data_IF_565215318462
#
_entry.id   IF_565215318462
#
_cell.length_a   1.000
_cell.length_b   1.000
_cell.length_c   1.000
_cell.angle_alpha   90.00
_cell.angle_beta   90.00
_cell.angle_gamma   90.00
#
_symmetry.space_group_name_H-M   'P 1'
#
loop_
_entity.id
_entity.type
_entity.pdbx_description
1 polymer ?
#
# COMPACT_ATOMS: atom_id res chain seq x y z
N UNK A 1 -9.17 0.00 6.46
CA UNK A 1 -8.87 -1.54 6.46
C UNK A 1 -9.93 -2.27 6.40
N UNK A 2 -10.20 -3.02 5.05
CA UNK A 2 -11.36 -4.03 5.07
C UNK A 2 -10.87 -5.08 4.73
N UNK A 3 -11.48 -6.40 5.25
CA UNK A 3 -11.00 -7.59 4.79
C UNK A 3 -12.96 -8.54 4.92
N UNK A 4 -12.96 -9.21 4.06
CA UNK A 4 -14.20 -9.91 3.58
C UNK A 4 -13.49 -11.58 3.29
N UNK A 5 -14.55 -12.48 3.54
CA UNK A 5 -14.55 -13.77 3.07
C UNK A 5 -15.77 -14.14 2.34
N UNK A 6 -15.72 -14.43 1.27
CA UNK A 6 -16.97 -14.68 0.48
C UNK A 6 -17.00 -16.28 0.09
N UNK A 7 -17.55 -16.97 0.44
CA UNK A 7 -18.15 -18.38 -0.99
C UNK A 7 -18.54 -17.95 -1.90
N UNK A 8 -18.54 -18.67 -3.03
CA UNK A 8 -18.80 -18.41 -4.55
C UNK A 8 -19.96 -19.39 -4.07
N UNK A 9 -21.20 -18.01 -4.95
CA UNK A 9 -22.50 -18.82 -5.28
C UNK A 9 -22.76 -19.89 -6.24
N UNK A 10 -21.75 -20.31 -6.55
CA UNK A 10 -21.75 -21.50 -7.91
C UNK A 10 -21.18 -22.98 -7.36
N UNK A 11 -22.32 -23.79 -8.44
CA UNK A 11 -22.14 -25.40 -7.90
C UNK A 11 -22.96 -26.38 -7.25
N UNK A 12 -22.90 -27.17 -7.25
CA UNK A 12 -24.25 -27.72 -6.70
C UNK A 12 -24.88 -27.14 -5.67
N UNK A 13 -26.33 -27.35 -5.44
CA UNK A 13 -26.97 -27.03 -4.24
C UNK A 13 -26.45 -25.04 -3.98
N UNK A 14 -25.72 -24.61 -4.90
CA UNK A 14 -25.72 -23.35 -4.78
C UNK A 14 -26.56 -22.36 -5.58
N UNK A 15 -26.34 -21.17 -5.30
CA UNK A 15 -27.91 -20.47 -6.50
C UNK A 15 -27.69 -20.41 -7.60
N UNK A 16 -26.39 -20.55 -8.30
CA UNK A 16 -26.06 -20.29 -9.81
C UNK A 16 -25.06 -21.85 -10.05
N UNK A 17 -25.88 -22.66 -11.07
CA UNK A 17 -25.17 -23.69 -12.14
C UNK A 17 -25.53 -24.81 -11.25
N UNK A 18 -27.15 -24.73 -9.65
CA UNK A 18 -27.07 -25.63 -9.18
C UNK A 18 -27.23 -27.25 -9.43
N UNK A 19 -27.27 -27.36 -10.33
CA UNK A 19 -27.65 -28.56 -11.04
C UNK A 19 -26.45 -29.56 -11.73
N UNK A 20 -25.39 -28.69 -11.48
CA UNK A 20 -24.08 -29.19 -12.20
C UNK A 20 -23.58 -30.30 -11.48
N UNK A 21 -23.95 -31.60 -12.06
CA UNK A 21 -23.61 -32.87 -11.14
C UNK A 21 -22.04 -33.26 -11.98
N UNK A 22 -21.76 -34.59 -11.46
CA UNK A 22 -20.44 -35.75 -11.83
C UNK A 22 -19.06 -34.71 -11.18
N UNK A 23 -18.15 -34.86 -12.64
CA UNK A 23 -16.93 -33.91 -12.12
C UNK A 23 -17.02 -32.83 -12.64
N UNK A 24 -17.63 -32.11 -13.59
CA UNK A 24 -17.94 -30.94 -13.97
C UNK A 24 -18.67 -29.86 -12.69
N UNK A 25 -19.79 -31.12 -11.69
CA UNK A 25 -20.03 -29.93 -10.40
C UNK A 25 -19.13 -29.91 -9.60
N UNK A 26 -17.72 -30.79 -9.53
CA UNK A 26 -16.83 -30.83 -8.43
C UNK A 26 -16.02 -29.73 -8.74
N UNK A 27 -15.96 -29.40 -10.13
CA UNK A 27 -14.80 -28.30 -10.73
C UNK A 27 -15.27 -26.88 -10.19
N UNK A 28 -16.64 -27.15 -10.67
CA UNK A 28 -17.20 -25.71 -10.63
C UNK A 28 -17.72 -24.95 -8.82
N UNK A 29 -18.03 -26.02 -8.19
CA UNK A 29 -18.41 -25.71 -7.05
C UNK A 29 -17.30 -25.32 -5.88
N UNK A 30 -17.88 -25.00 -4.53
CA UNK A 30 -16.61 -24.85 -3.60
C UNK A 30 -15.67 -23.81 -3.74
N UNK A 31 -15.78 -22.87 -4.34
CA UNK A 31 -14.65 -21.66 -4.36
C UNK A 31 -15.05 -20.81 -3.38
N UNK A 32 -13.92 -20.05 -3.01
CA UNK A 32 -14.14 -18.99 -2.07
C UNK A 32 -13.07 -18.06 -2.34
N UNK A 33 -13.94 -16.52 -1.84
CA UNK A 33 -12.45 -15.72 -2.05
C UNK A 33 -12.15 -15.11 -0.72
N UNK A 34 -11.09 -14.89 -0.25
CA UNK A 34 -10.85 -13.73 0.76
C UNK A 34 -10.39 -12.86 0.19
N UNK A 35 -10.07 -11.63 1.27
CA UNK A 35 -9.77 -10.35 0.35
C UNK A 35 -9.45 -9.61 1.90
N UNK A 36 -8.19 -8.47 1.84
CA UNK A 36 -8.03 -7.57 2.51
C UNK A 36 -7.38 -6.41 1.64
N UNK A 37 -7.96 -5.33 1.71
CA UNK A 37 -8.03 -4.21 1.28
C UNK A 37 -7.40 -2.94 2.24
N UNK A 38 -6.37 -2.33 1.88
CA UNK A 38 -6.08 -1.46 2.94
C UNK A 38 -6.04 0.02 1.87
N UNK A 39 -6.53 1.16 2.43
CA UNK A 39 -6.81 2.62 2.28
C UNK A 39 -6.53 3.44 3.35
N UNK A 40 -4.79 4.19 2.81
CA UNK A 40 -4.69 4.99 3.71
C UNK A 40 -4.56 6.59 3.45
N UNK A 41 -4.69 7.58 3.55
CA UNK A 41 -3.76 8.70 3.53
C UNK A 41 -2.53 8.81 3.85
N UNK A 42 -1.48 9.28 3.24
CA UNK A 42 -0.21 9.72 4.01
C UNK A 42 -0.21 10.26 4.71
N UNK A 43 1.05 10.39 6.18
CA UNK A 43 1.07 10.86 7.07
C UNK A 43 2.07 12.54 6.24
N UNK A 44 1.16 13.37 6.97
CA UNK A 44 2.07 14.49 7.06
C UNK A 44 3.64 14.81 7.21
N UNK A 45 3.99 15.44 6.37
CA UNK A 45 5.74 15.73 6.13
C UNK A 45 5.92 16.48 7.39
N UNK A 46 7.38 16.17 8.11
CA UNK A 46 8.21 17.48 8.98
C UNK A 46 9.42 18.08 8.09
N UNK A 47 9.87 19.09 8.36
CA UNK A 47 10.76 19.43 7.46
C UNK A 47 12.03 20.04 8.63
N UNK A 48 13.41 19.44 8.02
CA UNK A 48 14.36 20.27 8.56
C UNK A 48 15.22 20.93 7.78
N UNK A 49 16.71 21.20 8.12
CA UNK A 49 17.68 21.69 7.35
C UNK A 49 18.89 21.18 7.89
N UNK A 50 20.16 21.81 6.78
CA UNK A 50 21.33 20.91 7.38
C UNK A 50 22.34 22.50 7.56
N UNK A 51 22.79 21.53 8.61
CA UNK A 51 23.94 22.48 9.11
C UNK A 51 22.81 23.84 10.05
N UNK A 52 21.97 23.37 11.27
CA UNK A 52 21.27 24.51 11.95
C UNK A 52 22.22 25.60 12.55
N UNK A 53 21.74 26.66 12.61
CA UNK A 53 22.26 28.14 12.64
C UNK A 53 21.28 28.87 13.87
N UNK A 54 21.00 28.14 14.89
CA UNK A 54 19.83 28.90 15.69
C UNK A 54 20.72 29.22 17.17
N UNK A 55 22.01 28.48 17.07
CA UNK A 55 22.84 28.65 18.42
C UNK A 55 22.26 27.88 19.43
N UNK A 56 21.26 27.06 19.23
CA UNK A 56 20.85 26.36 20.77
C UNK A 56 20.21 25.18 19.91
N UNK A 57 21.02 23.68 20.60
CA UNK A 57 20.76 22.20 20.75
C UNK A 57 19.12 21.69 21.19
N UNK A 58 17.89 22.39 20.02
CA UNK A 58 16.49 22.22 20.23
C UNK A 58 15.93 20.74 19.24
N UNK A 59 16.38 19.89 19.19
CA UNK A 59 16.08 19.08 18.56
C UNK A 59 15.68 19.36 16.72
N UNK A 60 16.59 20.00 15.97
CA UNK A 60 16.53 20.06 14.87
C UNK A 60 16.12 21.79 14.36
N UNK A 61 16.29 22.42 13.24
CA UNK A 61 15.69 23.79 12.75
C UNK A 61 14.67 23.66 11.19
N UNK A 62 13.89 24.06 11.41
CA UNK A 62 12.71 24.08 10.73
C UNK A 62 13.03 25.05 9.86
N UNK A 63 12.41 25.08 8.32
CA UNK A 63 12.70 25.79 7.13
C UNK A 63 12.09 27.38 7.87
N UNK A 64 11.79 28.39 6.66
CA UNK A 64 10.93 29.03 6.15
C UNK A 64 10.09 28.22 5.00
N UNK A 65 9.05 28.62 5.28
CA UNK A 65 7.96 27.82 3.54
C UNK A 65 7.07 29.45 3.45
N UNK A 66 7.07 29.67 2.14
CA UNK A 66 6.74 31.45 1.71
C UNK A 66 5.54 30.34 0.13
N UNK A 67 4.93 28.87 0.59
CA UNK A 67 4.16 28.75 -0.18
C UNK A 67 3.33 28.00 0.17
N UNK A 68 2.54 27.17 -0.55
CA UNK A 68 1.73 25.68 -0.57
C UNK A 68 2.52 24.75 -0.85
N UNK A 69 3.48 24.60 -1.49
CA UNK A 69 4.57 23.60 -1.99
C UNK A 69 3.43 22.43 -2.74
N UNK A 70 2.60 22.33 -2.91
CA UNK A 70 1.84 21.73 -3.24
C UNK A 70 1.69 21.36 -4.74
N UNK A 71 1.78 20.12 -5.66
CA UNK A 71 1.99 19.95 -7.18
C UNK A 71 0.66 18.67 -7.05
N UNK A 72 0.21 19.19 -8.14
CA UNK A 72 -0.61 18.07 -8.96
C UNK A 72 0.07 17.01 -9.80
N UNK A 73 -0.61 16.00 -9.75
CA UNK A 73 -0.44 14.31 -10.74
C UNK A 73 -0.09 13.38 -9.97
N UNK A 74 0.52 12.80 -10.40
CA UNK A 74 0.22 11.05 -10.06
C UNK A 74 1.45 11.20 -9.14
N UNK A 75 1.92 10.07 -8.05
CA UNK A 75 2.83 9.86 -7.10
C UNK A 75 4.36 9.73 -7.95
N UNK A 76 4.01 8.59 -9.10
CA UNK A 76 5.33 8.00 -10.09
C UNK A 76 5.96 9.30 -11.10
N UNK A 77 4.69 10.42 -11.35
CA UNK A 77 5.78 11.82 -12.25
C UNK A 77 6.75 12.28 -11.30
N UNK A 78 5.94 12.47 -9.77
CA UNK A 78 6.47 13.19 -8.96
C UNK A 78 7.66 12.77 -8.13
N UNK A 79 8.15 11.81 -8.84
CA UNK A 79 9.42 10.81 -7.81
C UNK A 79 10.54 12.16 -7.63
N UNK A 80 10.75 13.13 -8.64
CA UNK A 80 12.13 14.14 -8.43
C UNK A 80 11.55 15.04 -8.10
N UNK A 81 10.63 15.18 -7.99
CA UNK A 81 10.18 17.07 -7.05
C UNK A 81 8.68 16.12 -6.63
N UNK A 82 8.54 15.65 -5.34
CA UNK A 82 7.44 15.30 -4.53
C UNK A 82 6.68 16.87 -4.02
N UNK A 83 7.27 17.62 -3.48
CA UNK A 83 6.98 19.10 -4.13
C UNK A 83 7.07 19.82 -4.17
N UNK A 84 6.87 21.25 -4.50
CA UNK A 84 7.39 22.41 -5.02
C UNK A 84 8.75 22.84 -4.16
N UNK A 85 9.99 22.30 -3.81
CA UNK A 85 11.46 22.39 -3.34
C UNK A 85 11.99 24.52 -2.53
N UNK A 86 11.21 25.03 -4.15
CA UNK A 86 11.38 26.66 -3.85
C UNK A 86 10.72 27.34 -3.16
N UNK A 87 9.45 27.12 -2.62
CA UNK A 87 9.31 27.75 -1.57
C UNK A 87 9.84 27.85 0.01
N UNK A 88 10.79 26.64 -0.26
CA UNK A 88 11.03 26.47 0.71
C UNK A 88 12.97 27.33 1.19
N UNK A 89 13.48 27.70 2.72
CA UNK A 89 14.62 27.87 2.07
C UNK A 89 15.08 27.87 4.28
N UNK A 90 16.62 27.97 3.69
CA UNK A 90 17.03 28.47 5.21
C UNK A 90 16.78 29.61 5.64
N UNK A 91 16.43 29.55 7.21
CA UNK A 91 15.80 30.80 8.13
C UNK A 91 17.53 31.60 8.19
N UNK A 92 17.56 32.99 8.71
CA UNK A 92 18.16 33.31 9.35
C UNK A 92 19.12 33.28 10.24
N UNK A 93 20.38 33.19 10.17
CA UNK A 93 21.20 32.85 11.41
C UNK A 93 20.11 33.32 12.69
N UNK A 94 20.67 32.38 13.49
CA UNK A 94 20.21 32.61 15.22
C UNK A 94 18.49 33.19 14.94
N UNK A 95 17.58 32.51 13.70
CA UNK A 95 16.25 32.83 13.67
C UNK A 95 15.66 31.15 13.76
N UNK A 96 14.50 31.81 14.06
CA UNK A 96 13.79 30.05 13.49
C UNK A 96 12.72 29.74 12.68
N UNK A 97 12.52 28.99 11.79
CA UNK A 97 12.09 28.99 10.56
C UNK A 97 10.50 29.04 11.03
N UNK A 98 9.63 28.97 10.30
CA UNK A 98 8.19 29.43 10.02
C UNK A 98 7.06 28.15 9.82
N UNK A 99 7.81 27.13 9.20
CA UNK A 99 7.10 25.90 8.76
C UNK A 99 6.49 25.18 9.88
N UNK A 100 5.38 24.84 9.93
CA UNK A 100 4.84 23.89 10.95
C UNK A 100 5.38 22.88 11.54
N UNK A 101 5.48 22.15 12.46
CA UNK A 101 6.00 20.94 13.05
C UNK A 101 5.84 19.97 11.90
N UNK A 102 4.63 19.65 11.57
CA UNK A 102 3.73 19.01 10.37
C UNK A 102 3.09 20.11 9.48
N UNK A 103 3.41 19.62 8.22
CA UNK A 103 3.05 20.29 7.26
C UNK A 103 1.21 20.06 7.04
N UNK A 104 0.69 20.64 6.82
CA UNK A 104 -0.77 20.49 6.99
C UNK A 104 -1.38 19.98 5.38
N UNK A 105 -0.72 20.38 4.70
CA UNK A 105 -0.66 19.97 2.92
C UNK A 105 -0.10 18.91 2.28
N UNK A 106 1.38 19.45 3.00
CA UNK A 106 1.95 17.87 2.38
C UNK A 106 2.41 16.68 2.28
N UNK A 107 2.09 15.44 2.07
CA UNK A 107 2.31 14.62 2.84
C UNK A 107 3.30 13.31 2.11
N UNK A 108 3.10 12.06 2.23
CA UNK A 108 4.21 10.72 1.72
C UNK A 108 2.94 10.43 1.16
N UNK A 109 3.32 9.02 0.47
CA UNK A 109 2.62 8.58 0.08
C UNK A 109 1.81 7.68 0.84
N UNK A 110 0.43 7.57 0.15
CA UNK A 110 -0.60 6.50 1.02
C UNK A 110 -0.61 4.94 0.54
N UNK A 111 -1.16 4.65 1.66
CA UNK A 111 -1.28 2.95 1.17
C UNK A 111 -2.75 2.48 0.05
N UNK A 112 -2.33 1.97 -0.52
CA UNK A 112 -3.70 1.65 -1.41
C UNK A 112 -2.86 -0.20 -2.25
N UNK A 113 -3.56 -0.71 -0.99
CA UNK A 113 -2.83 -2.14 -1.65
C UNK A 113 -4.35 -3.08 -1.27
N UNK A 114 -4.21 -4.21 -1.87
CA UNK A 114 -4.61 -5.22 -2.55
C UNK A 114 -4.48 -6.32 -2.05
N UNK A 115 -4.60 -7.53 -1.38
CA UNK A 115 -4.19 -8.87 -0.65
C UNK A 115 -5.70 -9.41 -1.26
N UNK A 116 -5.34 -10.50 -1.35
CA UNK A 116 -6.69 -11.68 -2.30
C UNK A 116 -5.98 -13.21 -2.61
N UNK A 117 -7.06 -13.68 -1.64
CA UNK A 117 -6.75 -15.04 -1.84
C UNK A 117 -7.90 -16.53 -2.62
N UNK A 118 -7.84 -16.84 -3.19
CA UNK A 118 -8.57 -17.86 -4.11
C UNK A 118 -8.38 -19.00 -3.71
N UNK A 119 -9.89 -19.78 -2.75
CA UNK A 119 -9.61 -20.79 -2.38
C UNK A 119 -10.61 -21.82 -2.75
N UNK A 120 -10.15 -23.45 -3.36
CA UNK A 120 -11.03 -24.10 -3.55
C UNK A 120 -11.33 -25.43 -2.87
N UNK A 121 -12.28 -25.74 -2.62
CA UNK A 121 -12.75 -27.50 -1.39
C UNK A 121 -13.21 -27.79 -2.51
N UNK A 122 -12.67 -29.43 -2.70
CA UNK A 122 -13.31 -30.19 -3.14
C UNK A 122 -13.01 -32.09 -2.81
N UNK A 123 -14.56 -32.59 -2.48
CA UNK A 123 -14.34 -34.10 -2.17
C UNK A 123 -14.61 -34.62 -3.17
N UNK A 124 -14.01 -35.92 -3.50
CA UNK A 124 -14.27 -36.93 -4.17
C UNK A 124 -13.83 -38.37 -4.01
N UNK A 125 -13.81 -39.30 -4.74
CA UNK A 125 -13.66 -40.72 -4.16
C UNK A 125 -15.03 -41.34 -3.38
N UNK A 126 -14.84 -42.71 -3.37
CA UNK A 126 -16.31 -43.39 -3.15
C UNK A 126 -16.58 -42.30 -1.71
N UNK A 127 -17.73 -42.48 -1.77
CA UNK A 127 -18.49 -41.69 -0.50
C UNK A 127 -17.80 -40.17 -0.08
N UNK A 128 -16.95 -39.54 -0.91
CA UNK A 128 -16.01 -38.06 -0.83
C UNK A 128 -15.51 -38.43 0.19
N UNK A 129 -14.87 -39.13 0.42
CA UNK A 129 -13.75 -39.86 1.43
C UNK A 129 -12.44 -38.96 1.53
N UNK A 130 -11.99 -38.30 -0.10
CA UNK A 130 -10.90 -38.11 -0.50
C UNK A 130 -11.15 -36.40 -0.53
N UNK A 131 -10.32 -35.74 0.63
CA UNK A 131 -10.45 -33.71 -0.07
C UNK A 131 -9.27 -33.55 -0.53
N UNK A 132 -9.94 -32.20 -1.55
CA UNK A 132 -8.16 -31.44 -1.72
C UNK A 132 -8.69 -29.96 -1.58
N UNK A 133 -8.07 -29.23 -0.92
CA UNK A 133 -8.11 -28.37 -0.89
C UNK A 133 -6.63 -27.59 -1.84
N UNK A 134 -6.85 -26.57 -2.54
CA UNK A 134 -6.20 -25.76 -3.81
C UNK A 134 -6.34 -24.05 -3.10
N UNK A 135 -5.56 -23.27 -3.01
CA UNK A 135 -5.58 -22.08 -3.06
C UNK A 135 -3.96 -21.25 -3.19
N UNK A 136 -4.34 -20.16 -3.84
CA UNK A 136 -3.71 -19.11 -4.87
C UNK A 136 -3.78 -18.32 -3.67
N UNK A 137 -2.47 -17.33 -3.39
CA UNK A 137 -2.54 -15.86 -2.56
C UNK A 137 -2.15 -15.31 -3.62
N UNK A 138 -2.27 -13.82 -3.34
CA UNK A 138 -1.67 -12.64 -4.53
C UNK A 138 -1.43 -11.83 -3.52
N UNK A 139 -0.38 -11.32 -2.82
CA UNK A 139 -0.17 -10.07 -1.81
C UNK A 139 0.17 -8.40 -2.97
N UNK A 140 -0.11 -7.59 -2.78
CA UNK A 140 -0.45 -6.33 -3.68
C UNK A 140 -0.68 -7.01 -4.81
N UNK A 141 -2.02 -7.28 -5.56
CA UNK A 141 -2.58 -7.78 -6.63
C UNK A 141 -2.61 -6.91 -7.66
N UNK A 142 -2.22 -6.06 -7.85
CA UNK A 142 -2.40 -5.18 -8.59
C UNK A 142 -0.82 -3.88 -9.23
N UNK A 143 0.10 -5.01 -8.61
CA UNK A 143 1.61 -4.85 -8.29
C UNK A 143 1.78 -3.36 -8.37
N UNK A 144 1.17 -2.19 -7.44
CA UNK A 144 0.83 -1.14 -7.31
C UNK A 144 2.43 -0.57 -6.39
N UNK A 145 3.20 0.50 -6.52
CA UNK A 145 4.26 0.74 -5.51
C UNK A 145 3.13 1.58 -4.46
N UNK A 146 4.29 1.63 -3.13
CA UNK A 146 4.03 2.19 -2.31
C UNK A 146 5.31 3.14 -2.21
N UNK A 147 5.37 4.56 -2.50
CA UNK A 147 7.11 5.11 -2.09
C UNK A 147 7.31 5.64 -1.07
N UNK A 148 8.04 5.69 -0.34
CA UNK A 148 8.62 6.20 0.61
C UNK A 148 8.61 7.42 0.91
N UNK A 149 8.82 8.22 1.91
CA UNK A 149 8.85 9.39 2.17
C UNK A 149 10.15 10.00 1.23
N UNK A 150 9.82 11.67 1.00
CA UNK A 150 11.02 11.95 0.13
C UNK A 150 11.57 12.70 1.25
N UNK A 151 12.83 12.98 0.43
CA UNK A 151 13.45 13.97 1.58
C UNK A 151 13.22 14.72 1.73
N UNK A 152 13.39 15.09 2.97
CA UNK A 152 12.86 16.67 4.48
C UNK A 152 13.50 17.33 4.25
N UNK A 153 14.76 17.45 3.97
CA UNK A 153 16.06 18.12 5.02
C UNK A 153 16.69 19.26 3.29
N UNK A 154 16.21 20.96 3.62
CA UNK A 154 16.66 22.05 3.16
C UNK A 154 17.85 21.77 3.13
N UNK A 155 18.50 21.82 2.18
CA UNK A 155 20.11 22.15 1.71
C UNK A 155 21.33 20.76 1.99
N UNK A 156 19.99 19.91 1.37
CA UNK A 156 20.68 18.54 0.57
C UNK A 156 20.51 18.38 -0.60
N UNK A 157 20.78 17.32 -1.59
CA UNK A 157 21.33 17.41 -2.77
C UNK A 157 19.67 16.80 -3.12
N UNK A 158 19.01 15.80 -2.18
CA UNK A 158 18.09 15.22 -2.47
C UNK A 158 16.41 15.81 -1.81
N UNK A 159 16.85 16.84 -1.67
CA UNK A 159 15.75 17.11 -0.78
C UNK A 159 14.18 17.37 -2.25
N UNK A 160 12.95 16.60 -1.74
CA UNK A 160 11.87 16.52 -2.81
C UNK A 160 12.02 15.41 -3.08
N UNK A 161 12.82 14.56 -3.48
CA UNK A 161 13.55 13.41 -3.67
C UNK A 161 12.72 12.20 -3.17
N UNK A 162 11.75 11.15 -3.69
CA UNK A 162 11.49 9.94 -3.19
C UNK A 162 12.58 8.94 -4.25
N UNK A 163 13.42 8.41 -2.77
CA UNK A 163 14.78 7.27 -3.64
C UNK A 163 14.00 6.23 -3.18
N UNK A 164 13.13 5.53 -2.95
CA UNK A 164 12.82 4.06 -2.84
C UNK A 164 11.00 3.88 -2.15
N UNK A 165 10.77 2.79 -2.70
CA UNK A 165 9.48 1.98 -2.16
C UNK A 165 9.35 1.26 -0.74
N UNK A 166 8.59 1.17 0.04
CA UNK A 166 8.40 0.39 1.44
C UNK A 166 7.45 -0.76 1.23
N UNK A 167 6.98 -1.06 -0.16
CA UNK A 167 6.09 -1.81 -0.30
C UNK A 167 6.73 -3.21 -1.13
N UNK A 168 6.66 -4.77 -1.05
CA UNK A 168 6.78 -5.34 -1.69
C UNK A 168 6.49 -5.57 -3.49
N UNK A 169 6.77 -5.56 -4.39
CA UNK A 169 6.09 -6.04 -5.41
C UNK A 169 5.61 -7.14 -5.42
N UNK A 170 4.32 -7.64 -6.14
CA UNK A 170 3.45 -8.79 -6.16
C UNK A 170 4.03 -9.90 -5.99
N UNK A 171 3.37 -10.52 -5.08
CA UNK A 171 4.17 -11.69 -4.92
C UNK A 171 2.36 -13.01 -4.94
N UNK A 172 2.94 -14.20 -5.63
CA UNK A 172 1.80 -15.12 -5.59
C UNK A 172 2.19 -16.24 -5.34
N UNK A 173 1.36 -17.03 -4.35
CA UNK A 173 1.29 -18.30 -3.54
C UNK A 173 0.80 -19.20 -3.96
N UNK A 174 1.03 -20.53 -4.68
CA UNK A 174 -0.01 -21.38 -4.84
C UNK A 174 0.61 -22.69 -3.49
N UNK A 175 -0.65 -23.22 -2.90
CA UNK A 175 -0.71 -24.50 -2.09
C UNK A 175 -2.09 -25.35 -2.33
N UNK A 176 -1.08 -26.46 -2.23
CA UNK A 176 -2.28 -27.75 -2.57
C UNK A 176 -2.08 -28.52 -1.36
N UNK A 177 -3.24 -29.05 -0.40
CA UNK A 177 -3.39 -29.60 0.55
C UNK A 177 -4.53 -30.90 0.03
N UNK A 178 -4.24 -32.11 0.12
CA UNK A 178 -4.77 -33.29 0.33
C UNK A 178 -5.20 -34.02 1.65
N UNK A 179 -6.24 -34.56 1.79
CA UNK A 179 -6.89 -35.34 2.99
C UNK A 179 -7.67 -36.24 2.16
N UNK A 180 -7.39 -37.36 3.31
CA UNK A 180 -7.38 -38.99 3.05
C UNK A 180 -8.40 -39.36 4.14
#
# INVERSE_FOLDING_TARGET
MVSYVVDLPVGHGKRFLSNAGGVGGKIISGWGVQGNTTYQRGLPLNFGITGGTQGENIGGQRPDKSGTGALSGRPESRLKQWFDTSVFSKPAPFSFGNEARVDSVLRQDGIRNYDFSLVKDTRFGPEDRLGLQFRAEFFNLFNRPQFAAPDRTVGDADFGHVTSTVNDPRLIQFALRFTF
#
